data_IF_058264148739
#
_entry.id   IF_058264148739
#
_cell.length_a   1.000
_cell.length_b   1.000
_cell.length_c   1.000
_cell.angle_alpha   90.00
_cell.angle_beta   90.00
_cell.angle_gamma   90.00
#
_symmetry.space_group_name_H-M   'P 1'
#
loop_
_entity.id
_entity.type
_entity.pdbx_description
1 polymer ?
#
# COMPACT_ATOMS: atom_id res chain seq x y z
N UNK A 1 1.98 -4.41 26.40
CA UNK A 1 2.88 -3.78 25.27
C UNK A 1 2.39 -2.98 24.47
N UNK A 2 0.95 -3.25 24.08
CA UNK A 2 0.03 -2.83 23.03
C UNK A 2 0.07 -1.08 23.52
N UNK A 3 0.56 -0.60 24.66
CA UNK A 3 0.20 0.63 25.10
C UNK A 3 1.30 1.20 24.77
N UNK A 4 2.45 0.99 24.90
CA UNK A 4 4.05 1.28 24.22
C UNK A 4 3.49 1.96 22.66
N UNK A 5 3.14 1.16 21.64
CA UNK A 5 2.97 1.09 20.75
C UNK A 5 2.12 2.74 20.20
N UNK A 6 0.98 3.06 20.92
CA UNK A 6 0.25 4.21 21.07
C UNK A 6 0.98 5.63 21.47
N UNK A 7 1.69 4.76 22.72
CA UNK A 7 2.56 6.07 22.85
C UNK A 7 4.13 6.68 21.99
N UNK A 8 4.38 5.58 21.61
CA UNK A 8 5.70 5.92 20.88
C UNK A 8 5.48 6.31 19.60
N UNK A 9 4.23 6.27 19.06
CA UNK A 9 4.27 6.38 16.89
C UNK A 9 2.46 7.03 17.34
N UNK A 10 2.88 8.48 16.77
CA UNK A 10 1.74 9.69 16.63
C UNK A 10 1.13 9.39 15.74
N UNK A 11 0.87 8.67 14.57
CA UNK A 11 0.20 8.53 13.79
C UNK A 11 0.41 7.14 13.17
N UNK A 12 -1.00 6.67 13.10
CA UNK A 12 -1.01 5.52 12.55
C UNK A 12 -2.17 4.99 11.29
N UNK A 13 -1.49 4.79 10.27
CA UNK A 13 -2.35 4.73 9.02
C UNK A 13 -2.80 3.47 7.97
N UNK A 14 -3.67 3.23 8.13
CA UNK A 14 -3.84 1.90 7.06
C UNK A 14 -3.97 2.17 5.61
N UNK A 15 -3.41 0.92 4.71
CA UNK A 15 -3.82 1.34 3.38
C UNK A 15 -4.06 -0.05 2.91
N UNK A 16 -5.96 0.65 2.37
CA UNK A 16 -6.53 -0.44 2.02
C UNK A 16 -6.83 -0.51 0.53
N UNK A 17 -7.06 -1.61 -0.19
CA UNK A 17 -7.89 -1.44 -1.35
C UNK A 17 -8.77 -3.18 -1.75
N UNK A 18 -9.67 -2.68 -2.63
CA UNK A 18 -10.90 -3.91 -2.58
C UNK A 18 -10.41 -4.84 -3.50
N UNK A 19 -9.55 -4.85 -4.35
CA UNK A 19 -9.06 -5.44 -5.16
C UNK A 19 -7.61 -5.46 -5.46
N UNK A 20 -6.46 -6.47 -5.66
CA UNK A 20 -5.30 -6.89 -6.04
C UNK A 20 -5.06 -6.41 -7.21
N UNK A 21 -3.94 -5.40 -7.47
CA UNK A 21 -3.19 -5.44 -8.27
C UNK A 21 -3.24 -3.84 -8.26
N UNK A 22 -3.99 -3.37 -7.70
CA UNK A 22 -4.22 -1.52 -7.82
C UNK A 22 -3.35 -0.81 -7.47
N UNK A 23 -2.22 -1.14 -7.00
CA UNK A 23 -0.51 -0.60 -6.72
C UNK A 23 -0.65 0.06 -4.80
N UNK A 24 -1.61 -0.84 -4.46
CA UNK A 24 -1.37 -0.55 -2.97
C UNK A 24 -0.14 -0.41 -1.70
N UNK A 25 0.56 -1.30 -2.44
CA UNK A 25 1.68 -1.11 -1.61
C UNK A 25 2.75 -0.36 -2.27
N UNK A 26 2.37 0.06 -3.28
CA UNK A 26 3.31 1.58 -4.14
C UNK A 26 2.89 2.57 -3.60
N UNK A 27 1.72 3.11 -3.56
CA UNK A 27 0.94 4.02 -2.63
C UNK A 27 1.49 3.84 -1.02
N UNK A 28 1.53 2.79 -0.43
CA UNK A 28 1.79 2.63 1.11
C UNK A 28 3.50 2.96 1.17
N UNK A 29 3.99 2.24 0.14
CA UNK A 29 5.85 2.63 -0.05
C UNK A 29 5.80 3.92 -0.39
N UNK A 30 5.17 4.62 -1.48
CA UNK A 30 5.39 5.71 -1.63
C UNK A 30 4.89 6.93 -0.57
N UNK A 31 4.10 6.60 0.50
CA UNK A 31 3.61 7.47 1.19
C UNK A 31 4.53 7.86 2.49
N UNK A 32 5.43 6.41 2.80
CA UNK A 32 6.22 6.67 3.38
C UNK A 32 7.60 6.90 2.99
N UNK A 33 7.79 6.71 1.94
CA UNK A 33 8.88 7.51 1.22
C UNK A 33 8.94 8.93 1.13
N UNK A 34 7.68 9.44 0.97
CA UNK A 34 7.29 10.69 0.79
C UNK A 34 7.96 11.66 2.37
N UNK A 35 7.29 10.85 2.98
CA UNK A 35 7.15 11.30 4.82
C UNK A 35 8.60 11.20 5.26
N UNK A 36 9.50 9.98 4.83
CA UNK A 36 10.59 9.65 5.02
C UNK A 36 11.66 11.37 4.52
N UNK A 37 11.04 11.65 3.33
CA UNK A 37 12.10 12.32 2.69
C UNK A 37 11.56 14.35 3.08
N UNK A 38 10.60 14.03 4.35
CA UNK A 38 10.41 15.18 5.07
C UNK A 38 11.04 15.38 6.31
N UNK A 39 12.03 14.48 6.51
CA UNK A 39 12.28 14.34 7.84
C UNK A 39 11.56 13.54 8.57
N UNK A 40 10.50 12.97 8.27
CA UNK A 40 9.82 12.22 9.57
C UNK A 40 10.09 10.85 9.94
N UNK A 41 10.46 10.38 11.11
CA UNK A 41 10.29 8.90 11.38
C UNK A 41 8.98 7.82 11.11
N UNK A 42 9.37 7.30 10.29
CA UNK A 42 8.82 6.20 9.73
C UNK A 42 8.71 5.03 9.65
N UNK A 43 7.70 4.41 9.81
CA UNK A 43 7.58 3.02 9.73
C UNK A 43 6.73 2.04 8.94
N UNK A 44 6.94 0.72 8.50
CA UNK A 44 6.22 0.47 7.51
C UNK A 44 5.60 -1.23 7.84
N UNK A 45 4.41 -1.74 7.94
CA UNK A 45 4.15 -2.73 8.12
C UNK A 45 3.31 -3.25 7.49
N UNK A 46 3.97 -4.35 6.48
CA UNK A 46 3.64 -5.41 5.77
C UNK A 46 2.60 -6.56 5.88
N UNK A 47 1.36 -6.65 5.98
CA UNK A 47 0.96 -7.66 6.74
C UNK A 47 0.09 -8.61 5.41
N UNK A 48 0.50 -8.16 4.40
CA UNK A 48 -0.03 -8.79 3.18
C UNK A 48 0.92 -10.49 2.95
N UNK A 49 0.56 -11.25 2.72
CA UNK A 49 0.86 -12.82 2.75
C UNK A 49 1.08 -13.06 1.68
N UNK A 50 0.07 -12.62 0.77
CA UNK A 50 -0.04 -12.74 -0.41
C UNK A 50 0.87 -12.64 -1.91
N UNK A 51 1.51 -11.42 -1.70
CA UNK A 51 2.41 -10.70 -2.24
C UNK A 51 2.96 -9.32 -1.46
N UNK A 52 4.21 -10.15 -0.21
CA UNK A 52 4.61 -8.81 0.10
C UNK A 52 5.87 -8.38 -0.59
N UNK A 53 5.17 -7.38 -0.58
CA UNK A 53 6.26 -6.33 -2.19
C UNK A 53 7.49 -5.09 -1.41
N UNK A 54 6.71 -4.95 -0.23
CA UNK A 54 7.40 -3.66 0.13
C UNK A 54 8.65 -3.99 0.46
N UNK A 55 9.13 -5.44 1.39
CA UNK A 55 10.54 -5.66 1.16
C UNK A 55 11.42 -4.45 -0.10
N UNK A 56 10.93 -5.66 -1.31
CA UNK A 56 11.52 -5.57 -2.33
C UNK A 56 11.64 -3.97 -2.96
N UNK A 57 10.38 -3.19 -2.81
CA UNK A 57 10.48 -1.59 -3.50
C UNK A 57 11.23 -0.40 -1.87
N UNK A 58 11.67 -1.19 -0.83
CA UNK A 58 12.85 -0.48 0.32
C UNK A 58 13.90 -0.92 -0.03
N UNK A 59 14.90 -1.84 -0.57
CA UNK A 59 15.43 -2.52 -1.09
C UNK A 59 16.35 -3.47 0.16
N UNK A 60 15.05 -3.89 1.03
CA UNK A 60 14.90 -4.98 1.67
C UNK A 60 15.26 -6.82 1.38
N UNK A 61 15.24 -6.82 -0.06
CA UNK A 61 15.40 -8.19 -0.14
C UNK A 61 16.47 -9.05 0.22
N UNK A 62 15.62 -10.34 0.63
CA UNK A 62 16.20 -11.15 1.46
C UNK A 62 16.89 -11.14 2.99
N UNK A 63 16.63 -9.57 3.20
CA UNK A 63 16.53 -9.62 4.66
C UNK A 63 15.76 -10.65 5.92
N UNK A 64 16.37 -10.69 6.95
CA UNK A 64 15.54 -11.65 7.87
C UNK A 64 15.52 -10.84 8.73
N UNK A 65 14.25 -11.42 9.75
CA UNK A 65 13.74 -11.32 10.85
C UNK A 65 15.00 -11.05 11.99
N UNK A 66 15.08 -9.87 12.93
CA UNK A 66 16.43 -10.04 13.61
C UNK A 66 15.48 -10.03 15.00
N UNK A 67 15.58 -11.28 16.17
CA UNK A 67 15.07 -11.43 17.29
C UNK A 67 16.33 -11.35 18.03
N UNK A 68 16.31 -10.35 19.60
CA UNK A 68 16.83 -10.24 20.14
C UNK A 68 15.73 -9.78 21.44
N UNK A 69 16.33 -10.70 22.74
CA UNK A 69 15.75 -10.81 23.93
C UNK A 69 14.18 -10.93 23.79
N UNK A 70 13.74 -11.71 22.49
CA UNK A 70 11.89 -11.73 22.95
C UNK A 70 11.52 -10.37 22.06
N UNK A 71 12.16 -9.77 21.91
CA UNK A 71 12.08 -8.82 20.89
C UNK A 71 12.21 -8.80 19.10
N UNK A 72 11.52 -7.97 18.18
CA UNK A 72 11.60 -8.13 16.65
C UNK A 72 12.37 -6.61 16.30
N UNK A 73 13.34 -6.31 15.95
CA UNK A 73 13.81 -5.83 15.19
C UNK A 73 13.83 -5.33 14.05
N UNK A 74 13.13 -4.29 13.37
CA UNK A 74 12.39 -4.18 11.91
C UNK A 74 13.55 -3.75 11.49
N UNK A 75 13.87 -4.12 10.37
CA UNK A 75 14.77 -4.21 9.01
C UNK A 75 14.67 -2.44 8.63
N UNK A 76 15.94 -1.53 8.34
CA UNK A 76 16.10 -0.55 7.82
C UNK A 76 16.38 -0.55 6.46
N UNK A 77 15.32 0.15 5.46
CA UNK A 77 14.96 0.10 3.84
C UNK A 77 15.55 1.63 4.31
N UNK A 78 15.13 1.87 2.51
CA UNK A 78 15.87 3.75 2.00
C UNK A 78 15.23 4.15 2.99
N UNK A 79 16.03 5.54 3.09
CA UNK A 79 15.86 6.53 3.80
C UNK A 79 15.74 6.61 5.35
N UNK A 80 15.96 5.27 5.78
CA UNK A 80 16.21 5.37 7.39
C UNK A 80 14.78 4.36 7.94
N UNK A 81 13.52 4.00 6.91
CA UNK A 81 12.46 3.95 7.10
C UNK A 81 12.70 2.34 7.71
N UNK A 82 11.76 2.44 9.11
CA UNK A 82 11.76 0.75 9.75
C UNK A 82 10.81 -0.04 8.91
N UNK A 83 11.16 -1.26 8.47
CA UNK A 83 9.66 -2.35 8.06
C UNK A 83 9.87 -3.84 8.84
N UNK A 84 8.84 -3.75 9.03
CA UNK A 84 8.27 -5.45 9.51
C UNK A 84 7.44 -5.88 7.79
N UNK A 85 7.74 -7.21 7.51
CA UNK A 85 6.89 -6.98 6.43
C UNK A 85 6.68 -9.35 6.68
N UNK A 86 5.99 -9.57 6.65
CA UNK A 86 5.49 -11.08 5.87
C UNK A 86 5.77 -11.76 5.19
N UNK A 87 6.91 -11.26 4.26
CA UNK A 87 7.66 -11.78 3.43
C UNK A 87 8.92 -12.27 4.49
N UNK A 88 9.45 -11.70 5.53
CA UNK A 88 11.02 -11.59 6.86
C UNK A 88 10.40 -13.04 6.71
N UNK A 89 8.94 -13.91 7.44
CA UNK A 89 8.45 -15.15 7.89
C UNK A 89 8.93 -16.27 6.75
N UNK A 90 9.08 -16.28 5.22
CA UNK A 90 9.22 -17.24 4.70
C UNK A 90 10.45 -17.52 4.15
N UNK A 91 10.89 -18.58 4.29
CA UNK A 91 11.76 -19.03 4.25
C UNK A 91 12.18 -19.10 2.66
N UNK A 92 10.98 -19.83 1.85
CA UNK A 92 11.40 -19.35 0.03
C UNK A 92 9.89 -18.97 -0.40
N UNK A 93 10.68 -17.93 -0.72
CA UNK A 93 9.43 -17.11 -1.48
C UNK A 93 9.03 -18.29 -2.76
N UNK A 94 9.69 -18.65 -3.08
CA UNK A 94 9.04 -19.41 -4.77
C UNK A 94 8.26 -20.65 -4.43
N UNK A 95 8.15 -21.04 -3.01
CA UNK A 95 6.94 -22.01 -2.78
C UNK A 95 5.68 -21.57 -2.19
N UNK A 96 4.80 -21.66 -2.50
CA UNK A 96 3.75 -21.64 -2.33
C UNK A 96 2.97 -21.75 -0.46
N UNK A 97 2.63 -20.52 0.07
CA UNK A 97 2.78 -20.74 1.79
C UNK A 97 1.14 -20.64 2.48
N UNK A 98 0.84 -21.51 2.82
CA UNK A 98 -0.39 -21.58 3.60
C UNK A 98 -0.49 -21.60 4.13
N UNK A 99 -0.45 -20.31 5.00
CA UNK A 99 -0.99 -19.78 6.04
C UNK A 99 -2.23 -19.85 6.69
N UNK A 100 -2.70 -20.89 7.67
CA UNK A 100 -3.83 -20.54 8.31
C UNK A 100 -4.62 -19.22 9.42
N UNK A 101 -5.73 -19.37 9.03
CA UNK A 101 -5.94 -17.87 10.00
C UNK A 101 -5.37 -17.44 11.22
N UNK A 102 -5.61 -18.25 12.09
CA UNK A 102 -4.96 -18.52 13.13
C UNK A 102 -3.34 -17.80 13.21
N UNK A 103 -2.92 -18.46 12.27
CA UNK A 103 -0.82 -18.02 12.43
C UNK A 103 -0.77 -16.78 11.55
N UNK A 104 -1.62 -16.60 11.21
CA UNK A 104 -1.87 -15.30 10.55
C UNK A 104 -1.88 -14.53 11.67
N UNK A 105 -3.24 -14.54 12.07
CA UNK A 105 -3.37 -13.13 12.98
C UNK A 105 -2.73 -13.36 14.27
N UNK A 106 -1.62 -14.82 14.55
CA UNK A 106 -0.33 -14.77 15.59
C UNK A 106 0.67 -13.50 15.12
N UNK A 107 0.95 -13.84 13.91
CA UNK A 107 2.08 -13.08 13.54
C UNK A 107 2.02 -11.64 13.49
N UNK A 108 0.29 -11.06 12.88
CA UNK A 108 0.29 -9.67 13.03
C UNK A 108 0.28 -9.11 14.73
N UNK A 109 -0.18 -10.28 15.49
CA UNK A 109 -0.25 -9.48 16.60
C UNK A 109 1.23 -9.22 17.37
N UNK A 110 2.20 -10.34 16.97
CA UNK A 110 3.83 -10.24 17.33
C UNK A 110 4.08 -8.83 16.61
N UNK A 111 3.41 -8.68 15.38
CA UNK A 111 3.91 -7.35 14.95
C UNK A 111 3.80 -5.93 15.72
N UNK A 112 2.67 -6.28 15.67
CA UNK A 112 1.64 -5.16 16.57
C UNK A 112 2.45 -5.19 18.18
N UNK A 113 2.83 -6.36 18.76
CA UNK A 113 3.21 -5.85 20.17
C UNK A 113 4.62 -6.30 20.72
N UNK A 114 4.92 -6.93 19.49
CA UNK A 114 6.54 -7.27 20.18
C UNK A 114 7.56 -6.51 19.16
N UNK A 115 7.35 -5.99 17.96
CA UNK A 115 8.17 -4.94 17.40
C UNK A 115 8.92 -3.84 18.38
N UNK A 116 10.15 -3.43 18.24
CA UNK A 116 10.75 -2.77 18.81
C UNK A 116 10.56 -1.44 17.86
N UNK A 117 9.26 -0.78 17.31
CA UNK A 117 9.60 0.70 16.68
C UNK A 117 10.10 1.78 17.01
N UNK A 118 10.12 1.95 18.48
CA UNK A 118 10.94 3.55 19.05
C UNK A 118 9.55 4.12 18.68
N UNK A 119 10.00 5.28 18.52
CA UNK A 119 9.69 6.56 18.32
C UNK A 119 9.56 6.53 17.08
N UNK A 120 8.18 6.80 16.34
CA UNK A 120 7.69 7.05 14.78
C UNK A 120 7.00 8.12 15.09
N UNK A 121 7.03 9.34 13.34
CA UNK A 121 6.02 9.86 13.44
C UNK A 121 4.82 9.48 12.43
N UNK A 122 4.76 8.02 12.26
CA UNK A 122 4.29 7.64 11.49
C UNK A 122 4.63 6.17 10.93
N UNK A 123 3.10 5.23 11.26
CA UNK A 123 3.39 3.97 10.84
C UNK A 123 2.20 3.23 9.84
N UNK A 124 2.66 3.25 8.40
CA UNK A 124 1.89 2.85 7.47
C UNK A 124 1.63 1.75 7.48
N UNK A 125 0.57 0.89 7.38
CA UNK A 125 0.05 -0.09 7.47
C UNK A 125 -0.68 -1.15 6.11
N UNK A 126 0.40 -1.48 5.59
CA UNK A 126 -0.09 -2.37 4.33
C UNK A 126 -0.82 -4.02 4.28
N UNK A 127 -2.12 -3.71 4.21
CA UNK A 127 -2.78 -4.82 4.19
C UNK A 127 -3.31 -5.75 2.67
N UNK A 128 -3.81 -6.93 3.16
CA UNK A 128 -4.16 -7.88 1.98
C UNK A 128 -4.98 -7.18 1.28
N UNK A 129 -4.98 -7.35 0.00
CA UNK A 129 -6.97 -6.57 -0.91
C UNK A 129 -7.90 -7.46 -0.50
N UNK A 130 -8.95 -6.85 -0.88
CA UNK A 130 -10.14 -7.36 0.08
C UNK A 130 -10.88 -6.66 1.57
N UNK A 131 -11.43 -6.82 1.83
CA UNK A 131 -11.81 -6.95 3.41
C UNK A 131 -12.16 -8.02 4.79
N UNK A 132 -10.83 -8.29 4.19
CA UNK A 132 -10.53 -10.21 5.01
C UNK A 132 -10.41 -9.69 6.36
N UNK A 133 -10.19 -10.67 7.58
CA UNK A 133 -10.10 -10.76 8.86
C UNK A 133 -9.12 -9.50 9.53
N UNK A 134 -7.64 -9.59 8.54
CA UNK A 134 -6.75 -9.07 9.04
C UNK A 134 -6.92 -7.23 9.19
N UNK A 135 -7.48 -6.98 8.36
CA UNK A 135 -7.81 -4.82 9.02
C UNK A 135 -8.77 -5.05 10.04
N UNK A 136 -9.90 -5.94 10.19
CA UNK A 136 -10.51 -5.81 11.79
C UNK A 136 -9.65 -6.34 12.64
N UNK A 137 -8.82 -7.33 12.81
CA UNK A 137 -8.22 -7.92 13.55
C UNK A 137 -7.12 -6.98 13.94
N UNK A 138 -6.36 -6.10 13.20
CA UNK A 138 -5.43 -4.63 13.81
C UNK A 138 -6.53 -3.53 14.05
N UNK A 139 -7.16 -3.19 13.53
CA UNK A 139 -8.24 -2.49 14.52
C UNK A 139 -8.55 -2.68 15.71
N UNK A 140 -8.65 -4.09 16.22
CA UNK A 140 -9.14 -4.41 17.58
C UNK A 140 -7.55 -4.42 18.40
N UNK A 141 -6.67 -4.44 17.57
CA UNK A 141 -5.32 -4.78 18.51
C UNK A 141 -4.87 -3.29 18.62
N UNK A 142 -4.97 -2.15 17.61
CA UNK A 142 -4.41 -1.38 17.92
C UNK A 142 -5.38 -0.36 18.17
N UNK A 143 -5.09 0.67 19.81
CA UNK A 143 -6.00 1.29 20.24
C UNK A 143 -6.67 2.46 19.67
N UNK A 144 -5.38 2.87 18.69
CA UNK A 144 -5.85 4.06 17.83
C UNK A 144 -5.18 4.13 16.42
N UNK A 145 -6.35 4.30 15.27
CA UNK A 145 -5.83 4.47 14.12
C UNK A 145 -6.48 5.69 13.41
N UNK A 146 -5.57 6.54 12.93
CA UNK A 146 -5.64 7.77 12.75
C UNK A 146 -6.97 8.37 11.44
N UNK A 147 -6.49 7.10 10.58
CA UNK A 147 -7.11 6.90 9.02
C UNK A 147 -6.94 6.05 8.23
N UNK A 148 -7.86 5.85 7.25
CA UNK A 148 -7.70 4.94 6.29
C UNK A 148 -7.09 5.61 4.83
N UNK A 149 -6.48 5.14 3.86
CA UNK A 149 -6.09 5.66 2.66
C UNK A 149 -6.68 4.36 2.57
N UNK A 150 -7.55 4.66 0.91
CA UNK A 150 -8.16 3.75 -0.23
C UNK A 150 -7.85 3.85 -1.57
N UNK A 151 -7.16 2.60 -1.85
CA UNK A 151 -6.45 2.65 -3.38
C UNK A 151 -7.61 1.63 -4.67
N UNK A 152 -7.47 2.67 -5.48
CA UNK A 152 -8.06 2.21 -6.82
C UNK A 152 -7.70 2.48 -7.48
N UNK A 153 -8.20 1.93 -9.01
CA UNK A 153 -7.88 2.07 -10.17
C UNK A 153 -9.32 2.68 -10.51
N UNK A 154 -9.41 3.69 -12.41
CA UNK A 154 -10.41 3.98 -12.79
C UNK A 154 -11.74 3.25 -13.32
N UNK A 155 -11.16 1.58 -13.26
CA UNK A 155 -12.28 0.76 -13.48
C UNK A 155 -13.39 0.46 -12.97
N UNK A 156 -14.40 0.54 -13.26
CA UNK A 156 -15.61 0.36 -12.47
C UNK A 156 -15.70 -0.94 -11.99
N UNK A 157 -15.43 -2.39 -11.74
CA UNK A 157 -15.36 -3.41 -11.36
C UNK A 157 -13.97 -2.53 -10.06
N UNK A 158 -13.16 -1.99 -10.06
CA UNK A 158 -12.19 -1.70 -8.60
C UNK A 158 -13.00 -0.46 -7.85
N UNK A 159 -14.16 0.42 -8.84
CA UNK A 159 -14.45 0.98 -7.82
C UNK A 159 -15.78 0.48 -6.94
N UNK A 160 -16.59 -0.90 -7.93
CA UNK A 160 -17.34 -1.46 -6.54
C UNK A 160 -16.45 -1.77 -5.39
N UNK A 161 -15.67 -2.52 -5.82
CA UNK A 161 -14.89 -3.31 -4.96
C UNK A 161 -13.87 -2.42 -3.61
N UNK A 162 -13.76 -1.13 -3.54
CA UNK A 162 -13.64 -0.22 -3.35
C UNK A 162 -14.50 0.88 -1.73
N UNK A 163 -16.04 0.45 -2.96
CA UNK A 163 -16.87 0.54 -2.39
C UNK A 163 -16.84 -0.07 -0.92
N UNK A 164 -16.65 -1.36 -1.17
CA UNK A 164 -16.81 -2.49 0.20
C UNK A 164 -15.86 -2.26 1.60
N UNK A 165 -14.35 -1.42 0.50
CA UNK A 165 -13.36 -0.78 1.68
C UNK A 165 -13.72 0.30 2.18
N UNK A 166 -14.69 1.10 1.50
CA UNK A 166 -15.39 2.65 2.14
C UNK A 166 -16.32 2.10 3.46
N UNK A 167 -17.19 1.02 2.78
CA UNK A 167 -18.23 0.77 3.93
C UNK A 167 -17.14 0.04 5.45
N UNK A 168 -16.52 -1.09 5.04
CA UNK A 168 -15.61 -1.47 6.25
C UNK A 168 -14.96 -0.42 6.65
N UNK A 169 -14.12 0.51 6.34
CA UNK A 169 -13.78 1.60 7.16
C UNK A 169 -14.82 2.19 7.86
N UNK A 170 -15.88 2.53 8.00
CA UNK A 170 -16.98 3.17 7.96
C UNK A 170 -17.71 2.28 9.45
N UNK A 171 -17.45 0.97 8.98
CA UNK A 171 -17.99 -0.02 10.16
C UNK A 171 -17.20 0.24 11.31
N UNK A 172 -16.09 -0.11 10.85
CA UNK A 172 -14.63 0.25 12.43
C UNK A 172 -14.96 1.69 12.68
N UNK A 173 -15.15 2.33 11.92
CA UNK A 173 -15.39 3.86 12.85
C UNK A 173 -13.79 4.41 12.33
N UNK A 174 -12.97 4.17 11.53
CA UNK A 174 -11.73 4.61 11.12
C UNK A 174 -12.32 5.95 10.53
N UNK A 175 -11.64 7.29 10.62
CA UNK A 175 -12.05 8.24 9.22
C UNK A 175 -11.15 7.83 8.18
N UNK A 176 -11.56 7.88 6.93
CA UNK A 176 -11.32 7.93 5.51
C UNK A 176 -9.99 9.32 5.39
N UNK A 177 -9.16 9.37 5.13
CA UNK A 177 -8.42 10.50 5.20
C UNK A 177 -7.52 10.88 3.49
N UNK A 178 -8.23 9.67 2.53
CA UNK A 178 -8.14 9.67 1.35
C UNK A 178 -8.12 8.82 0.66
N UNK A 179 -8.70 9.06 -0.75
CA UNK A 179 -8.47 7.92 -1.92
C UNK A 179 -7.91 8.13 -2.78
N UNK A 180 -6.88 7.24 -3.22
CA UNK A 180 -5.90 7.18 -4.61
C UNK A 180 -6.27 7.05 -5.20
N UNK A 181 -6.66 7.40 -6.42
CA UNK A 181 -6.68 6.33 -7.70
C UNK A 181 -5.71 6.64 -8.12
N UNK A 182 -5.18 5.39 -8.77
CA UNK A 182 -3.76 4.88 -9.25
C UNK A 182 -4.29 4.26 -10.84
N UNK A 183 -3.18 4.36 -11.87
CA UNK A 183 -3.34 4.17 -12.88
C UNK A 183 -4.11 5.20 -13.85
N UNK A 184 -4.57 6.29 -12.94
CA UNK A 184 -5.45 7.49 -14.00
C UNK A 184 -4.54 8.09 -14.63
N UNK A 185 -5.33 8.63 -15.88
CA UNK A 185 -4.58 9.69 -16.73
C UNK A 185 -3.40 9.52 -17.55
N UNK A 186 -3.72 7.78 -18.43
CA UNK A 186 -2.55 7.52 -19.10
C UNK A 186 -2.18 8.38 -20.39
N UNK A 187 -1.29 9.30 -20.54
CA UNK A 187 -0.89 9.83 -21.66
C UNK A 187 -0.30 9.39 -22.73
N UNK A 188 -0.77 9.29 -24.06
CA UNK A 188 0.02 8.49 -25.28
C UNK A 188 0.60 9.76 -25.73
N UNK A 189 1.91 9.44 -26.08
CA UNK A 189 2.05 10.11 -26.94
C UNK A 189 2.60 9.63 -28.44
N UNK A 190 2.78 10.25 -29.56
CA UNK A 190 3.05 9.79 -30.82
C UNK A 190 3.88 10.98 -31.86
N UNK A 191 4.25 10.08 -33.01
CA UNK A 191 5.19 10.82 -33.99
C UNK A 191 4.34 10.50 -35.09
N UNK A 192 4.18 11.36 -36.02
CA UNK A 192 3.34 11.33 -37.01
C UNK A 192 4.00 12.28 -37.96
N UNK A 193 3.09 12.46 -39.61
CA UNK A 193 2.88 13.46 -40.41
C UNK A 193 2.03 14.93 -39.64
N UNK A 194 2.82 15.79 -39.74
CA UNK A 194 2.07 17.47 -39.11
C UNK A 194 0.72 17.17 -39.82
N UNK A 195 -0.66 18.10 -38.75
CA UNK A 195 -1.65 18.17 -38.79
C UNK A 195 -2.28 16.93 -39.12
N UNK A 196 -2.03 15.76 -38.68
CA UNK A 196 -2.68 14.76 -38.94
C UNK A 196 -3.59 14.13 -37.53
N UNK A 197 -4.99 13.89 -37.63
CA UNK A 197 -6.05 13.71 -37.15
C UNK A 197 -5.92 11.82 -36.46
N UNK A 198 -5.58 11.93 -35.28
CA UNK A 198 -5.34 10.98 -34.16
C UNK A 198 -6.38 10.61 -33.92
N UNK A 199 -7.21 9.38 -33.77
CA UNK A 199 -8.10 8.55 -32.87
C UNK A 199 -7.89 7.88 -32.49
N UNK A 200 -8.12 7.62 -31.00
CA UNK A 200 -7.52 6.39 -30.03
C UNK A 200 -8.76 5.65 -29.33
N UNK A 201 -9.24 4.55 -29.18
CA UNK A 201 -10.39 4.42 -28.56
C UNK A 201 -9.70 3.84 -27.23
N UNK A 202 -10.01 4.58 -26.01
CA UNK A 202 -9.62 4.37 -25.20
C UNK A 202 -10.06 3.21 -24.30
N UNK A 203 -9.21 2.88 -22.92
CA UNK A 203 -9.89 1.21 -22.37
C UNK A 203 -11.77 1.43 -22.00
N UNK A 204 -12.21 2.50 -21.55
CA UNK A 204 -13.82 2.87 -21.16
C UNK A 204 -14.51 2.32 -22.55
N UNK A 205 -14.06 2.21 -23.91
CA UNK A 205 -14.82 2.77 -25.21
C UNK A 205 -15.21 3.77 -25.33
N UNK A 206 -14.51 4.97 -25.05
CA UNK A 206 -14.68 6.04 -25.48
C UNK A 206 -13.57 6.44 -26.93
N UNK A 207 -13.85 7.14 -27.83
CA UNK A 207 -13.40 7.94 -28.88
C UNK A 207 -12.29 8.91 -28.04
N UNK A 208 -11.10 8.72 -28.27
CA UNK A 208 -10.10 10.32 -28.03
C UNK A 208 -9.44 10.97 -29.21
N UNK A 209 -9.92 12.06 -29.50
CA UNK A 209 -9.56 12.67 -30.89
C UNK A 209 -7.73 14.11 -30.41
N UNK A 210 -7.16 14.04 -31.08
CA UNK A 210 -6.10 14.73 -31.05
C UNK A 210 -5.69 15.03 -32.86
N UNK A 211 -4.84 16.39 -32.71
CA UNK A 211 -3.95 16.59 -33.83
C UNK A 211 -2.77 16.56 -33.71
N UNK A 212 -2.00 16.26 -34.25
CA UNK A 212 -0.75 16.46 -34.41
C UNK A 212 0.08 17.72 -34.64
N UNK A 213 1.24 18.24 -34.00
CA UNK A 213 1.47 19.88 -34.18
C UNK A 213 2.39 19.53 -35.87
N UNK A 214 3.17 20.95 -35.51
CA UNK A 214 3.91 21.42 -36.81
C UNK A 214 5.15 20.53 -37.17
N UNK A 215 6.17 19.24 -36.07
CA UNK A 215 6.60 18.47 -35.93
C UNK A 215 6.13 17.56 -35.83
N UNK A 216 4.70 16.96 -36.45
CA UNK A 216 4.52 15.82 -36.46
C UNK A 216 3.98 15.15 -34.89
N UNK A 217 4.57 15.96 -33.75
CA UNK A 217 4.16 15.47 -32.04
C UNK A 217 2.92 15.47 -31.57
N UNK A 218 2.37 14.29 -31.22
CA UNK A 218 0.82 14.18 -30.45
C UNK A 218 1.42 13.74 -29.23
N UNK A 219 -0.08 14.31 -28.63
CA UNK A 219 -0.45 13.75 -27.29
C UNK A 219 -2.05 13.68 -26.76
N UNK A 220 -2.35 12.53 -26.40
CA UNK A 220 -4.00 12.16 -25.57
C UNK A 220 -3.49 11.55 -24.47
N UNK A 221 -4.60 12.21 -23.55
CA UNK A 221 -5.01 11.67 -22.01
C UNK A 221 -5.78 10.49 -22.15
N UNK A 222 -5.59 9.41 -21.46
CA UNK A 222 -6.68 8.42 -21.76
C UNK A 222 -7.41 8.38 -20.30
N UNK A 223 -8.65 8.26 -19.96
CA UNK A 223 -8.95 8.38 -18.90
C UNK A 223 -9.47 6.64 -18.33
#
# INVERSE_FOLDING_TARGET
RINKIDQDIKHKIMVLSGKGGVGKSTVATGLALSLARMGKKVGVMDIDITGPNVPKMLGLEGSELHVENGRIHPAIGSHGIKVISMAFLIEDPDKPVIWRGPIKLGAINQFIGDVEWGELDALIIDFPPGTSDEPLTVSQSLPTIDGVVIVTTPQEVALLDSRKSINFAKTISIPIIGVVENMSGYTINGITEPETEISIKGPSGKMLQTVSDSEGKWSIILD
#
